data_IF_546610710468
#
_entry.id   IF_546610710468
#
_cell.length_a   1.000
_cell.length_b   1.000
_cell.length_c   1.000
_cell.angle_alpha   90.00
_cell.angle_beta   90.00
_cell.angle_gamma   90.00
#
_symmetry.space_group_name_H-M   'P 1'
#
loop_
_entity.id
_entity.type
_entity.pdbx_description
1 polymer ?
#
# COMPACT_ATOMS: atom_id res chain seq x y z
N UNK A 1 -13.81 -1.23 -6.63
CA UNK A 1 -12.67 -1.47 -5.58
C UNK A 1 -13.13 -2.69 -4.85
N UNK A 2 -12.01 -3.81 -4.88
CA UNK A 2 -12.66 -5.44 -4.25
C UNK A 2 -12.51 -4.83 -2.28
N UNK A 3 -13.38 -6.08 -1.85
CA UNK A 3 -13.54 -5.14 -0.75
C UNK A 3 -12.59 -5.80 0.53
N UNK A 4 -11.30 -6.08 0.03
CA UNK A 4 -10.18 -6.55 0.98
C UNK A 4 -9.20 -5.15 0.48
N UNK A 5 -9.46 -4.35 -0.19
CA UNK A 5 -8.99 -2.74 -0.32
C UNK A 5 -9.50 -1.94 0.34
N UNK A 6 -10.76 -2.06 0.88
CA UNK A 6 -11.57 -1.47 1.38
C UNK A 6 -11.19 -1.18 3.13
N UNK A 7 -11.21 -2.64 3.15
CA UNK A 7 -10.88 -2.97 4.95
C UNK A 7 -9.43 -2.63 5.12
N UNK A 8 -8.78 -2.66 4.41
CA UNK A 8 -7.05 -2.31 4.11
C UNK A 8 -7.28 -1.06 4.39
N UNK A 9 -7.72 -0.32 3.77
CA UNK A 9 -7.81 1.33 3.61
C UNK A 9 -8.31 1.87 5.01
N UNK A 10 -9.38 1.48 5.57
CA UNK A 10 -10.12 1.87 6.69
C UNK A 10 -8.93 1.57 8.16
N UNK A 11 -8.64 0.57 7.90
CA UNK A 11 -7.10 0.36 8.86
C UNK A 11 -6.02 0.86 8.89
N UNK A 12 -5.73 1.50 7.44
CA UNK A 12 -4.98 2.30 7.28
C UNK A 12 -5.18 3.45 7.72
N UNK A 13 -6.52 4.34 7.54
CA UNK A 13 -7.19 5.21 8.18
C UNK A 13 -7.04 5.65 9.80
N UNK A 14 -7.66 4.72 10.08
CA UNK A 14 -7.88 4.28 11.69
C UNK A 14 -6.63 4.03 12.39
N UNK A 15 -5.24 4.11 11.84
CA UNK A 15 -3.69 3.37 12.34
C UNK A 15 -3.99 1.75 13.05
N UNK A 16 -5.07 1.65 12.37
CA UNK A 16 -5.14 0.29 13.05
C UNK A 16 -4.43 -1.03 12.33
N UNK A 17 -4.10 -0.32 11.51
CA UNK A 17 -2.84 -1.49 10.42
C UNK A 17 -1.98 -2.51 11.37
N UNK A 18 -2.05 -3.57 11.15
CA UNK A 18 -1.26 -4.60 12.11
C UNK A 18 0.76 -4.53 11.62
N UNK A 19 0.76 -3.20 11.39
CA UNK A 19 2.68 -3.18 11.48
C UNK A 19 3.31 -3.65 12.99
N UNK A 20 4.44 -3.64 12.51
CA UNK A 20 5.09 -4.20 13.48
C UNK A 20 5.18 -3.37 14.95
N UNK A 21 5.34 -2.36 14.71
CA UNK A 21 4.99 -1.07 15.75
C UNK A 21 4.17 -1.14 16.55
N UNK A 22 3.15 -1.05 15.99
CA UNK A 22 1.50 -1.12 16.27
C UNK A 22 0.93 -2.71 17.09
N UNK A 23 1.44 -3.85 16.46
CA UNK A 23 1.88 -5.05 17.55
C UNK A 23 2.22 -4.98 18.31
N UNK A 24 3.77 -4.64 18.73
CA UNK A 24 4.50 -4.37 20.01
C UNK A 24 3.78 -3.62 20.58
N UNK A 25 3.00 -2.53 19.86
CA UNK A 25 2.73 -1.55 21.29
C UNK A 25 1.06 -2.08 21.99
N UNK A 26 0.63 -3.11 21.18
CA UNK A 26 -0.27 -3.60 21.55
C UNK A 26 -0.37 -4.97 22.49
N UNK A 27 1.77 -5.29 23.23
CA UNK A 27 1.53 -6.25 23.68
C UNK A 27 2.10 -7.68 22.82
N UNK A 28 1.64 -7.64 21.73
CA UNK A 28 2.00 -8.55 20.86
C UNK A 28 3.33 -9.24 21.13
N UNK A 29 4.10 -10.58 21.21
CA UNK A 29 5.06 -10.87 21.51
C UNK A 29 5.56 -11.11 19.91
N UNK A 30 6.00 -9.85 19.27
CA UNK A 30 6.66 -10.48 17.79
C UNK A 30 8.40 -11.16 17.95
N UNK A 31 8.35 -12.65 18.12
CA UNK A 31 9.35 -13.09 18.36
C UNK A 31 10.63 -13.01 17.21
N UNK A 32 10.58 -12.12 16.43
CA UNK A 32 11.39 -11.17 16.16
C UNK A 32 11.44 -9.76 15.93
N UNK A 33 12.86 -8.93 16.05
CA UNK A 33 12.28 -7.53 15.59
C UNK A 33 11.69 -6.74 15.11
N UNK A 34 11.33 -5.80 15.72
CA UNK A 34 10.34 -4.48 15.18
C UNK A 34 10.54 -3.79 13.78
N UNK A 35 11.99 -4.19 13.72
CA UNK A 35 12.48 -3.21 12.71
C UNK A 35 12.09 -4.19 11.39
N UNK A 36 11.92 -3.15 10.04
CA UNK A 36 11.54 -3.41 9.05
C UNK A 36 13.11 -4.22 8.14
N UNK A 37 12.79 -5.64 6.99
CA UNK A 37 13.89 -6.58 7.24
C UNK A 37 14.86 -5.80 6.27
N UNK A 38 14.48 -4.61 5.23
CA UNK A 38 15.10 -4.35 3.97
C UNK A 38 15.66 -2.76 5.20
N UNK A 39 15.30 -1.64 5.77
CA UNK A 39 16.02 -0.60 6.17
C UNK A 39 16.47 -0.77 7.47
N UNK A 40 16.52 -1.92 8.44
CA UNK A 40 16.80 -2.13 9.76
C UNK A 40 16.28 -0.39 10.59
N UNK A 41 15.16 -0.09 10.55
CA UNK A 41 14.14 0.90 11.29
C UNK A 41 12.95 0.38 11.67
N UNK A 42 12.54 0.85 12.55
CA UNK A 42 10.80 0.42 13.52
C UNK A 42 10.32 0.39 11.99
N UNK A 43 9.70 -0.34 11.84
CA UNK A 43 8.47 -1.03 10.86
C UNK A 43 6.96 0.15 11.28
N UNK A 44 7.19 1.25 10.67
CA UNK A 44 5.48 1.86 11.45
C UNK A 44 4.87 2.31 10.11
N UNK A 45 3.80 2.70 10.19
CA UNK A 45 3.09 3.26 8.95
C UNK A 45 3.78 4.13 7.74
N UNK A 46 4.10 5.37 8.19
CA UNK A 46 4.98 6.46 7.84
C UNK A 46 6.42 5.11 7.01
N UNK A 47 6.96 4.48 7.83
CA UNK A 47 8.11 3.74 7.35
C UNK A 47 7.47 2.65 6.24
N UNK A 48 6.43 1.85 6.15
CA UNK A 48 6.39 1.00 5.40
C UNK A 48 6.03 1.77 3.90
N UNK A 49 5.20 2.94 4.02
CA UNK A 49 4.16 3.26 2.56
C UNK A 49 5.27 4.71 2.13
N UNK A 50 5.97 5.12 3.31
CA UNK A 50 6.62 6.08 2.86
C UNK A 50 8.38 5.84 2.78
N UNK A 51 8.75 5.49 3.78
CA UNK A 51 9.97 5.60 3.67
C UNK A 51 11.29 4.68 3.61
N UNK A 52 10.59 3.20 3.33
CA UNK A 52 11.16 2.41 3.23
C UNK A 52 11.63 1.90 1.44
N UNK A 53 12.76 1.59 1.21
CA UNK A 53 12.93 1.06 -0.52
C UNK A 53 12.00 0.72 -1.35
N UNK A 54 11.46 -0.18 -0.88
CA UNK A 54 10.38 -0.73 -2.40
C UNK A 54 9.34 0.14 -2.29
N UNK A 55 8.66 1.02 -1.30
CA UNK A 55 8.10 1.88 -1.32
C UNK A 55 8.29 2.77 -1.94
N UNK A 56 9.81 3.37 -1.71
CA UNK A 56 10.30 4.74 -3.18
C UNK A 56 10.38 4.32 -4.15
N UNK A 57 10.88 3.30 -4.32
CA UNK A 57 11.27 2.98 -5.63
C UNK A 57 9.42 2.06 -6.58
N UNK A 58 8.55 1.92 -5.60
CA UNK A 58 7.29 1.76 -6.17
C UNK A 58 6.42 3.28 -6.69
N UNK A 59 6.69 3.95 -5.98
CA UNK A 59 5.95 5.26 -5.95
C UNK A 59 6.78 6.05 -7.39
N UNK A 60 8.21 6.10 -6.90
CA UNK A 60 8.91 6.93 -7.83
C UNK A 60 8.70 6.64 -9.24
N UNK A 61 8.67 4.98 -9.62
CA UNK A 61 8.15 4.92 -10.78
C UNK A 61 6.59 4.80 -11.23
N UNK A 62 5.74 4.71 -10.29
CA UNK A 62 4.44 4.81 -10.75
C UNK A 62 4.23 6.77 -10.71
N UNK A 63 4.43 7.30 -10.45
CA UNK A 63 4.81 8.77 -10.98
C UNK A 63 5.29 9.35 -12.03
N UNK A 64 6.03 8.89 -12.61
CA UNK A 64 6.75 8.78 -13.67
C UNK A 64 6.17 8.59 -14.97
N UNK A 65 5.24 7.12 -14.65
CA UNK A 65 4.71 6.24 -15.24
C UNK A 65 3.49 7.36 -15.76
N UNK A 66 2.36 7.65 -14.70
CA UNK A 66 1.56 8.68 -15.09
C UNK A 66 1.67 9.75 -15.31
N UNK A 67 2.88 9.93 -14.78
CA UNK A 67 3.15 11.82 -14.84
C UNK A 67 2.49 12.80 -14.46
N UNK A 68 2.13 12.15 -12.73
CA UNK A 68 1.46 13.00 -11.46
C UNK A 68 1.98 12.75 -10.66
N UNK A 69 2.16 13.67 -9.63
CA UNK A 69 2.19 14.37 -8.04
C UNK A 69 1.75 13.52 -7.02
N UNK A 70 1.77 12.57 -6.60
CA UNK A 70 0.96 11.72 -5.62
C UNK A 70 1.18 12.69 -4.58
N UNK A 71 0.07 12.57 -3.76
CA UNK A 71 0.54 13.15 -1.99
C UNK A 71 0.91 12.15 -1.11
N UNK A 72 2.44 11.76 -1.17
CA UNK A 72 3.16 10.85 -0.85
C UNK A 72 3.61 11.61 0.93
N UNK A 73 2.49 12.52 1.18
CA UNK A 73 2.66 12.48 3.18
C UNK A 73 2.05 11.33 3.86
N UNK A 74 2.66 11.91 5.14
CA UNK A 74 1.69 10.86 5.71
C UNK A 74 0.06 11.46 6.02
N UNK A 75 -0.37 12.40 5.98
CA UNK A 75 -1.53 12.86 6.02
C UNK A 75 -2.47 12.64 4.53
N UNK A 76 -1.29 12.72 3.30
CA UNK A 76 -1.65 11.99 2.11
C UNK A 76 -2.27 10.70 1.66
N UNK A 77 -1.50 9.88 2.70
CA UNK A 77 -2.16 8.26 2.62
C UNK A 77 -2.99 8.07 3.11
N UNK A 78 -3.23 8.68 4.51
CA UNK A 78 -4.52 8.20 4.92
C UNK A 78 -5.45 8.91 4.90
N UNK A 79 -5.79 10.27 4.39
CA UNK A 79 -6.85 10.75 3.53
C UNK A 79 -6.79 10.78 1.96
N UNK A 80 -6.27 10.38 1.35
CA UNK A 80 -6.06 10.07 -0.49
C UNK A 80 -6.80 11.51 -0.57
N UNK A 81 -5.43 12.55 -0.17
CA UNK A 81 -6.13 13.92 -0.63
C UNK A 81 -5.95 14.25 -2.44
N UNK A 82 -6.09 13.87 -3.04
CA UNK A 82 -6.33 13.96 -4.79
C UNK A 82 -7.38 14.84 -5.15
N UNK A 83 -7.22 15.92 -5.51
CA UNK A 83 -8.33 16.55 -6.05
C UNK A 83 -9.38 15.36 -7.44
N UNK A 84 -10.42 15.84 -7.74
CA UNK A 84 -11.04 15.07 -8.07
C UNK A 84 -10.77 15.28 -9.98
N UNK A 85 -9.89 14.62 -10.72
CA UNK A 85 -10.03 14.62 -11.83
C UNK A 85 -10.32 13.52 -12.99
N UNK A 86 -10.56 13.68 -13.90
CA UNK A 86 -11.05 12.58 -15.16
C UNK A 86 -10.79 10.79 -14.66
N UNK A 87 -9.59 11.27 -14.52
CA UNK A 87 -8.52 9.60 -14.44
C UNK A 87 -8.63 9.59 -12.52
N UNK A 88 -9.51 8.68 -12.37
CA UNK A 88 -9.19 8.14 -11.05
C UNK A 88 -7.84 7.85 -10.00
N UNK A 89 -7.31 8.91 -10.05
CA UNK A 89 -5.86 8.79 -9.14
C UNK A 89 -6.12 8.56 -8.08
N UNK A 90 -6.88 8.90 -7.14
CA UNK A 90 -7.33 8.16 -5.86
C UNK A 90 -7.51 6.87 -5.67
N UNK A 91 -7.90 6.28 -6.62
CA UNK A 91 -8.00 4.56 -7.09
C UNK A 91 -6.33 4.00 -6.96
N UNK A 92 -5.93 4.24 -8.05
CA UNK A 92 -4.18 4.23 -8.50
C UNK A 92 -4.13 4.13 -7.37
N UNK A 93 -3.48 5.05 -6.35
CA UNK A 93 -2.55 5.64 -5.60
C UNK A 93 -3.59 4.64 -4.04
N UNK A 94 -4.33 4.09 -4.03
CA UNK A 94 -5.16 3.28 -3.02
C UNK A 94 -4.67 2.03 -3.26
N UNK A 95 -4.28 1.76 -4.51
CA UNK A 95 -4.09 0.68 -4.74
C UNK A 95 -2.73 -0.27 -4.54
N UNK A 96 -2.03 1.54 -4.89
CA UNK A 96 -0.54 1.46 -4.90
C UNK A 96 -0.31 1.04 -3.61
N UNK A 97 -0.75 1.42 -2.45
CA UNK A 97 -0.73 1.44 -1.34
C UNK A 97 -1.08 -0.07 -0.83
N UNK A 98 -2.42 -0.47 -1.03
CA UNK A 98 -2.64 -1.82 -1.14
C UNK A 98 -1.33 -2.56 -1.71
N UNK A 99 -1.02 -2.66 -2.52
CA UNK A 99 -0.11 -3.78 -3.37
C UNK A 99 1.52 -3.46 -2.36
N UNK A 100 1.74 -1.91 -1.78
CA UNK A 100 2.78 -2.71 -1.13
C UNK A 100 2.36 -3.19 -0.02
N UNK A 101 1.32 -2.73 0.69
CA UNK A 101 1.41 -3.50 1.76
C UNK A 101 1.21 -5.19 1.64
N UNK A 102 0.25 -5.97 0.56
CA UNK A 102 0.36 -7.03 0.09
C UNK A 102 1.86 -7.86 -0.02
N UNK A 103 2.79 -6.71 -0.74
CA UNK A 103 3.92 -7.35 -0.64
C UNK A 103 4.62 -7.41 0.52
N UNK A 104 4.76 -6.85 1.67
CA UNK A 104 5.17 -6.51 2.97
C UNK A 104 4.66 -7.81 3.75
N UNK A 105 3.06 -8.19 3.37
CA UNK A 105 2.28 -9.03 4.46
C UNK A 105 2.85 -10.43 3.66
N UNK A 106 3.41 -10.81 2.42
CA UNK A 106 3.40 -12.12 1.82
C UNK A 106 4.68 -12.48 2.21
N UNK A 107 5.98 -11.43 2.44
CA UNK A 107 7.38 -11.47 2.82
C UNK A 107 6.84 -12.12 4.52
N UNK A 108 6.25 -11.34 5.39
CA UNK A 108 5.86 -11.55 6.45
C UNK A 108 5.31 -13.27 6.95
N UNK A 109 4.47 -13.51 6.11
CA UNK A 109 3.42 -14.75 6.19
C UNK A 109 4.59 -15.77 5.67
N UNK A 110 5.68 -15.69 5.15
CA UNK A 110 6.54 -17.02 4.07
C UNK A 110 5.73 -17.37 3.33
N UNK A 111 4.37 -16.54 2.65
CA UNK A 111 3.93 -17.17 1.16
C UNK A 111 5.11 -17.49 0.08
N UNK A 112 4.51 -18.61 -0.58
CA UNK A 112 5.46 -19.51 -1.09
C UNK A 112 5.31 -18.44 -2.64
N UNK A 113 4.91 -17.74 -2.85
CA UNK A 113 4.08 -17.01 -3.97
C UNK A 113 4.38 -15.54 -3.57
N UNK A 114 5.39 -14.99 -2.41
CA UNK A 114 5.69 -13.52 -2.55
C UNK A 114 5.81 -12.60 -3.36
N UNK A 115 5.79 -11.90 -4.10
CA UNK A 115 5.39 -11.21 -5.04
C UNK A 115 6.17 -9.74 -4.51
N UNK A 116 6.82 -8.39 -5.98
CA UNK A 116 7.29 -7.48 -5.34
C UNK A 116 5.55 -6.62 -5.34
N UNK A 117 5.68 -5.12 -5.24
CA UNK A 117 4.48 -4.05 -4.61
C UNK A 117 3.72 -4.13 -6.02
N UNK A 118 4.78 -3.67 -7.09
CA UNK A 118 4.92 -3.90 -8.75
C UNK A 118 3.47 -5.20 -8.96
N UNK A 119 4.00 -6.50 -8.85
CA UNK A 119 2.92 -7.33 -9.95
C UNK A 119 1.71 -7.14 -9.24
N UNK A 120 1.88 -6.78 -7.65
CA UNK A 120 0.08 -7.14 -7.01
C UNK A 120 -1.06 -5.50 -6.98
N UNK A 121 -0.02 -4.71 -7.81
CA UNK A 121 -0.55 -3.38 -8.15
C UNK A 121 -1.12 -3.57 -9.58
N UNK A 122 -0.01 -4.08 -10.71
CA UNK A 122 -0.85 -4.71 -11.89
C UNK A 122 -1.98 -5.56 -11.66
N UNK A 123 -1.61 -6.37 -10.93
CA UNK A 123 -3.29 -7.44 -10.91
C UNK A 123 -3.88 -6.58 -10.39
N UNK A 124 -3.93 -5.68 -9.60
CA UNK A 124 -5.13 -4.77 -9.47
C UNK A 124 -5.46 -3.77 -9.99
N UNK A 125 -4.69 -3.09 -11.18
CA UNK A 125 -4.76 -2.19 -12.35
C UNK A 125 -5.95 -3.23 -13.48
N UNK A 126 -5.33 -4.26 -13.63
CA UNK A 126 -6.61 -5.41 -14.76
C UNK A 126 -7.38 -5.67 -14.11
N UNK A 127 -7.60 -6.04 -12.67
CA UNK A 127 -9.29 -6.37 -12.11
C UNK A 127 -10.00 -5.23 -12.62
N UNK A 128 -9.26 -4.17 -11.89
CA UNK A 128 -9.94 -2.82 -12.41
C UNK A 128 -10.34 -2.18 -13.41
N UNK A 129 -9.85 -2.73 -14.44
CA UNK A 129 -9.66 -2.35 -15.75
C UNK A 129 -11.11 -3.44 -16.34
N UNK A 130 -10.55 -4.66 -16.01
CA UNK A 130 -11.76 -5.13 -16.33
C UNK A 130 -13.18 -4.97 -15.74
N UNK A 131 -13.56 -4.44 -14.68
CA UNK A 131 -14.86 -4.31 -14.06
C UNK A 131 -15.02 -3.03 -15.17
N UNK A 132 -14.31 -2.27 -15.59
CA UNK A 132 -14.57 -0.84 -16.05
C UNK A 132 -15.40 -1.54 -17.44
N UNK A 133 -14.37 -1.64 -17.80
CA UNK A 133 -15.22 -2.38 -19.32
C UNK A 133 -16.43 -3.17 -19.24
N UNK A 134 -16.93 -3.87 -17.70
CA UNK A 134 -18.08 -4.27 -18.13
C UNK A 134 -19.35 -3.05 -17.44
N UNK A 135 -19.23 -2.24 -17.34
CA UNK A 135 -19.87 -0.84 -16.74
C UNK A 135 -20.22 -0.19 -18.34
N UNK A 136 -19.54 -0.46 -19.37
CA UNK A 136 -20.02 0.53 -20.21
C UNK A 136 -21.28 -0.28 -20.93
N UNK A 137 -22.40 0.73 -21.30
CA UNK A 137 -23.80 0.67 -21.75
C UNK A 137 -23.53 0.68 -22.92
#
# INVERSE_FOLDING_TARGET
VPAAVKTFFFKLHSETLPVKTFLEAKGMNLYWSVDCNLCKQPESIEHVFLGCWDALLFWDVLQRTIKKELPLSPQGIRFLTIEREPVPYDIIMLLGLHGIWKSRMSVRHADVDARNPREYFIESIKWLRECYKKIKY
#
